data_IF_962500011369
#
_entry.id   IF_962500011369
#
_cell.length_a   1.000
_cell.length_b   1.000
_cell.length_c   1.000
_cell.angle_alpha   90.00
_cell.angle_beta   90.00
_cell.angle_gamma   90.00
#
_symmetry.space_group_name_H-M   'P 1'
#
loop_
_entity.id
_entity.type
_entity.pdbx_description
1 polymer ?
#
# COMPACT_ATOMS: atom_id res chain seq x y z
N UNK A 1 33.30 -64.06 -19.63
CA UNK A 1 32.18 -64.46 -18.64
C UNK A 1 32.01 -63.22 -17.52
N UNK A 2 31.00 -62.02 -17.36
CA UNK A 2 30.77 -61.49 -16.94
C UNK A 2 31.90 -60.23 -16.46
N UNK A 3 31.03 -58.81 -17.03
CA UNK A 3 31.05 -57.50 -16.29
C UNK A 3 29.85 -56.84 -16.88
N UNK A 4 28.72 -57.14 -15.72
CA UNK A 4 28.35 -56.39 -14.66
C UNK A 4 27.68 -55.24 -15.52
N UNK A 5 26.06 -55.39 -15.68
CA UNK A 5 25.53 -54.09 -16.12
C UNK A 5 25.21 -52.81 -14.63
N UNK A 6 25.44 -51.48 -15.38
CA UNK A 6 25.12 -50.44 -14.78
C UNK A 6 23.94 -50.22 -14.58
N UNK A 7 22.35 -50.30 -13.18
CA UNK A 7 21.69 -49.89 -13.13
C UNK A 7 21.66 -48.28 -12.97
N UNK A 8 21.07 -47.88 -14.12
CA UNK A 8 20.75 -46.18 -13.78
C UNK A 8 19.43 -46.00 -13.33
N UNK A 9 19.69 -45.85 -11.51
CA UNK A 9 18.58 -45.43 -10.77
C UNK A 9 18.29 -44.28 -10.94
N UNK A 10 16.94 -44.18 -11.81
CA UNK A 10 16.42 -42.80 -11.97
C UNK A 10 15.60 -41.66 -11.06
N UNK A 11 16.56 -40.50 -10.58
CA UNK A 11 16.20 -39.59 -9.45
C UNK A 11 14.83 -38.82 -10.10
N UNK A 12 13.66 -39.00 -9.78
CA UNK A 12 12.65 -38.42 -10.07
C UNK A 12 13.03 -37.29 -9.05
N UNK A 13 13.58 -35.94 -9.50
CA UNK A 13 13.15 -34.79 -8.71
C UNK A 13 11.69 -34.48 -8.99
N UNK A 14 11.41 -34.62 -7.42
CA UNK A 14 9.45 -33.96 -7.23
C UNK A 14 10.21 -32.58 -7.12
N UNK A 15 9.64 -31.89 -8.08
CA UNK A 15 9.51 -30.12 -8.52
C UNK A 15 8.39 -29.93 -6.84
N UNK A 16 8.40 -29.80 -5.91
CA UNK A 16 7.60 -29.35 -4.98
C UNK A 16 7.73 -27.35 -5.09
N UNK A 17 6.61 -27.80 -5.86
CA UNK A 17 5.95 -26.15 -6.02
C UNK A 17 5.48 -25.29 -4.51
N UNK A 18 6.72 -24.25 -4.61
CA UNK A 18 6.71 -23.56 -3.34
C UNK A 18 5.21 -22.42 -3.30
N UNK A 19 4.15 -22.75 -3.12
CA UNK A 19 3.18 -21.76 -3.36
C UNK A 19 3.46 -20.30 -2.14
N UNK A 20 3.99 -19.02 -3.42
CA UNK A 20 4.19 -18.20 -2.20
C UNK A 20 2.93 -17.74 -1.41
N UNK A 21 2.66 -17.80 -0.16
CA UNK A 21 2.05 -17.01 0.40
C UNK A 21 2.00 -15.99 0.18
N UNK A 22 1.09 -15.42 0.18
CA UNK A 22 0.45 -13.86 -0.11
C UNK A 22 0.42 -12.95 1.31
N UNK A 23 1.09 -11.86 1.08
CA UNK A 23 1.06 -10.91 2.76
C UNK A 23 -0.14 -11.12 3.23
N UNK A 24 -0.20 -10.95 4.55
CA UNK A 24 -1.42 -10.71 5.65
C UNK A 24 -1.90 -9.03 4.44
N UNK A 25 -3.16 -9.25 3.88
CA UNK A 25 -4.27 -7.57 3.65
C UNK A 25 -4.72 -7.53 4.91
N UNK A 26 -4.89 -6.22 5.26
CA UNK A 26 -5.52 -5.59 6.39
C UNK A 26 -6.46 -5.20 6.18
N UNK A 27 -8.11 -5.35 6.85
CA UNK A 27 -9.26 -4.85 6.91
C UNK A 27 -9.22 -3.25 7.47
N UNK A 28 -10.11 -2.54 6.59
CA UNK A 28 -10.64 -1.50 7.13
C UNK A 28 -10.85 -0.98 8.70
N UNK A 29 -11.53 -1.81 8.86
CA UNK A 29 -11.94 -2.48 11.11
C UNK A 29 -10.49 -2.42 11.14
N UNK A 30 -9.75 -3.27 10.72
CA UNK A 30 -8.65 -3.33 12.11
C UNK A 30 -7.72 -1.94 12.19
N UNK A 31 -8.34 -1.57 10.87
CA UNK A 31 -7.27 -0.04 11.32
C UNK A 31 -8.37 0.84 12.09
N UNK A 32 -9.45 0.82 11.85
CA UNK A 32 -10.55 1.75 12.52
C UNK A 32 -10.69 1.31 13.90
N UNK A 33 -9.91 0.66 14.47
CA UNK A 33 -9.74 0.05 16.09
C UNK A 33 -9.05 1.01 16.62
N UNK A 34 -8.03 1.56 16.29
CA UNK A 34 -7.80 3.00 16.59
C UNK A 34 -7.62 4.08 16.25
N UNK A 35 -7.53 4.17 14.69
CA UNK A 35 -7.79 5.58 13.98
C UNK A 35 -9.29 6.05 14.30
N UNK A 36 -10.00 5.46 14.91
CA UNK A 36 -11.39 6.30 15.27
C UNK A 36 -11.19 6.83 17.11
N UNK A 37 -10.41 6.20 17.71
CA UNK A 37 -10.47 6.83 19.34
C UNK A 37 -9.50 8.01 19.20
N UNK A 38 -9.87 9.05 19.37
CA UNK A 38 -9.76 10.07 20.14
C UNK A 38 -8.10 10.06 20.81
N UNK A 39 -8.38 9.24 21.72
CA UNK A 39 -6.87 8.72 22.64
C UNK A 39 -5.55 8.69 22.04
N UNK A 40 -6.05 7.79 20.64
CA UNK A 40 -4.95 7.29 19.93
C UNK A 40 -4.05 8.72 19.33
N UNK A 41 -2.69 8.99 19.74
CA UNK A 41 -2.08 10.03 19.11
C UNK A 41 -0.62 9.34 19.75
N UNK A 42 0.37 10.28 17.98
CA UNK A 42 1.60 9.81 18.32
C UNK A 42 2.54 11.22 18.74
N UNK A 43 3.51 11.08 19.23
CA UNK A 43 4.64 11.99 19.27
C UNK A 43 5.61 12.57 18.57
N UNK A 44 5.61 13.37 17.71
CA UNK A 44 6.68 13.86 16.63
C UNK A 44 7.41 15.32 16.69
N UNK A 45 8.43 15.13 16.95
CA UNK A 45 8.90 15.83 17.37
C UNK A 45 8.76 16.58 18.73
N UNK A 46 8.37 17.41 19.15
CA UNK A 46 7.54 17.98 20.39
C UNK A 46 6.16 18.36 20.40
N UNK A 47 5.87 17.94 19.21
CA UNK A 47 4.29 17.82 19.10
C UNK A 47 3.65 16.54 19.26
N UNK A 48 2.26 16.33 19.98
CA UNK A 48 1.37 15.55 20.42
C UNK A 48 0.08 15.62 18.81
N UNK A 49 0.26 15.15 18.21
CA UNK A 49 -0.74 14.72 16.92
C UNK A 49 -1.49 13.23 17.70
N UNK A 50 -2.69 13.73 17.24
CA UNK A 50 -4.08 12.79 16.94
C UNK A 50 -3.76 12.20 15.90
N UNK A 51 -4.23 10.99 15.93
CA UNK A 51 -3.84 10.00 14.65
C UNK A 51 -5.89 9.74 13.97
N UNK A 52 -6.77 10.40 14.90
CA UNK A 52 -8.18 10.05 14.49
C UNK A 52 -8.58 10.54 12.83
N UNK A 53 -9.14 9.41 12.28
CA UNK A 53 -9.39 9.45 10.92
C UNK A 53 -10.91 9.80 10.32
N UNK A 54 -11.39 11.04 9.70
CA UNK A 54 -12.59 11.25 9.72
C UNK A 54 -13.87 10.05 8.76
N UNK A 55 -14.42 9.51 9.47
CA UNK A 55 -15.28 8.19 8.44
C UNK A 55 -16.40 9.31 7.65
N UNK A 56 -16.62 10.46 7.85
CA UNK A 56 -17.79 11.09 7.24
C UNK A 56 -17.25 10.89 5.92
N UNK A 57 -16.19 11.49 5.49
CA UNK A 57 -15.61 11.57 3.85
C UNK A 57 -15.46 10.60 3.44
N UNK A 58 -14.86 9.83 3.35
CA UNK A 58 -14.35 8.25 3.29
C UNK A 58 -15.79 7.18 2.91
N UNK A 59 -16.79 7.37 3.53
CA UNK A 59 -17.67 6.18 3.78
C UNK A 59 -18.49 6.89 2.07
N UNK A 60 -18.99 8.24 2.11
CA UNK A 60 -19.24 8.98 0.83
C UNK A 60 -18.47 8.44 -0.37
N UNK A 61 -17.30 8.45 -0.72
CA UNK A 61 -16.22 8.50 -1.63
C UNK A 61 -16.72 7.06 -2.85
N UNK A 62 -16.48 7.34 -3.89
CA UNK A 62 -16.50 6.25 -4.63
C UNK A 62 -15.54 5.07 -4.25
N UNK A 63 -14.74 5.30 -3.41
CA UNK A 63 -13.52 4.63 -2.52
C UNK A 63 -14.15 3.62 -1.49
N UNK A 64 -14.77 4.05 -1.42
CA UNK A 64 -15.41 3.39 0.33
C UNK A 64 -15.73 1.64 0.58
N UNK A 65 -15.28 1.01 -1.01
CA UNK A 65 -15.60 -0.19 -1.19
C UNK A 65 -14.03 -0.64 -1.02
N UNK A 66 -12.99 0.21 -1.28
CA UNK A 66 -11.72 -0.15 -0.68
C UNK A 66 -11.60 -0.20 0.47
N UNK A 67 -10.07 -1.44 1.04
CA UNK A 67 -9.69 -1.89 1.92
C UNK A 67 -8.91 -0.55 2.67
N UNK A 68 -8.30 0.23 3.02
CA UNK A 68 -7.10 1.13 3.54
C UNK A 68 -5.55 1.10 2.82
N UNK A 69 -5.29 -0.41 2.80
CA UNK A 69 -3.76 -0.94 2.29
C UNK A 69 -4.22 -0.65 0.42
N UNK A 70 -5.74 -0.82 0.38
CA UNK A 70 -5.35 -1.02 -1.34
C UNK A 70 -5.06 0.51 -1.88
N UNK A 71 -4.84 1.44 -1.30
CA UNK A 71 -4.48 2.66 -1.74
C UNK A 71 -2.94 3.50 -0.77
N UNK A 72 -3.13 2.91 0.67
CA UNK A 72 -1.67 2.79 1.55
C UNK A 72 -0.95 1.99 1.34
N UNK A 73 -0.06 1.32 0.15
CA UNK A 73 1.23 0.70 0.11
C UNK A 73 1.72 0.43 1.19
N UNK A 74 2.53 -0.74 1.76
CA UNK A 74 3.75 -0.87 2.54
C UNK A 74 3.53 -0.73 3.79
N UNK A 75 2.45 -0.97 4.80
CA UNK A 75 1.85 -1.13 6.16
C UNK A 75 2.06 -3.21 6.10
N UNK A 76 3.08 -3.20 6.85
CA UNK A 76 3.23 -4.42 7.40
C UNK A 76 2.87 -4.49 8.99
N UNK A 77 2.92 -4.35 9.61
CA UNK A 77 1.93 -4.18 11.08
C UNK A 77 0.69 -3.01 11.62
N UNK A 78 -0.24 -3.35 12.25
CA UNK A 78 -0.87 -2.75 12.64
C UNK A 78 -0.48 -1.53 13.44
N UNK A 79 0.38 -1.74 14.03
CA UNK A 79 1.36 -0.43 14.54
C UNK A 79 2.16 0.43 14.02
N UNK A 80 2.10 0.92 13.14
CA UNK A 80 3.27 1.36 11.97
C UNK A 80 4.30 2.66 12.25
N UNK A 81 5.18 2.64 11.86
CA UNK A 81 5.78 4.25 11.96
C UNK A 81 4.63 5.16 11.01
N UNK A 82 5.03 6.34 11.99
CA UNK A 82 4.49 7.67 11.24
C UNK A 82 5.03 8.48 10.05
N UNK A 83 4.20 8.80 9.18
CA UNK A 83 3.84 9.28 7.67
C UNK A 83 4.16 8.18 6.94
N UNK A 84 2.86 7.47 6.68
CA UNK A 84 3.01 6.48 5.24
C UNK A 84 3.47 6.99 4.31
N UNK A 85 3.62 6.57 2.95
CA UNK A 85 4.14 6.50 1.71
C UNK A 85 2.66 7.72 1.26
N UNK A 86 2.61 8.26 0.27
CA UNK A 86 1.13 8.84 -0.03
C UNK A 86 0.15 7.33 -0.84
N UNK A 87 -1.04 7.63 -1.01
CA UNK A 87 -1.61 6.65 -1.31
C UNK A 87 -1.33 6.12 -3.17
N UNK A 88 -1.14 5.62 -3.40
CA UNK A 88 -1.19 4.77 -4.71
C UNK A 88 -1.86 5.07 -5.59
N UNK A 89 -2.76 6.00 -6.04
CA UNK A 89 -3.89 6.23 -7.08
C UNK A 89 -3.31 5.51 -8.12
N UNK A 90 -2.17 5.42 -8.92
CA UNK A 90 -1.46 5.09 -10.58
C UNK A 90 -1.78 3.30 -10.17
N UNK A 91 -1.62 2.33 -9.28
CA UNK A 91 -1.98 1.26 -9.48
C UNK A 91 -3.77 0.96 -10.37
N UNK A 92 -4.23 1.84 -10.04
CA UNK A 92 -5.69 1.53 -10.46
C UNK A 92 -6.18 2.64 -11.58
N UNK A 93 -5.53 3.47 -11.93
CA UNK A 93 -5.37 4.68 -12.46
C UNK A 93 -4.23 5.07 -13.14
N UNK A 94 -3.48 4.36 -13.86
CA UNK A 94 -2.63 3.99 -14.59
C UNK A 94 -2.68 5.20 -15.53
N UNK A 95 -3.77 5.44 -16.36
CA UNK A 95 -3.77 6.09 -17.76
C UNK A 95 -3.62 7.76 -17.15
N UNK A 96 -4.81 7.76 -15.96
CA UNK A 96 -4.57 9.33 -15.54
C UNK A 96 -2.98 9.38 -14.70
N UNK A 97 -2.38 8.52 -14.39
CA UNK A 97 -1.15 8.97 -13.69
C UNK A 97 -0.24 9.69 -14.73
N UNK A 98 0.17 8.86 -16.08
CA UNK A 98 0.69 9.29 -17.02
C UNK A 98 0.20 10.38 -17.70
N UNK A 99 -0.83 11.05 -17.62
CA UNK A 99 -1.32 12.24 -18.01
C UNK A 99 -0.78 13.20 -16.83
N UNK A 100 -0.95 13.00 -15.66
CA UNK A 100 -0.82 13.97 -14.30
C UNK A 100 0.55 14.20 -14.45
N UNK A 101 1.50 12.95 -14.81
CA UNK A 101 2.87 12.93 -14.59
C UNK A 101 3.54 13.92 -15.84
N UNK A 102 2.69 14.35 -16.72
CA UNK A 102 3.44 15.07 -18.00
C UNK A 102 2.80 16.57 -17.85
N UNK A 103 1.89 16.98 -16.91
CA UNK A 103 1.03 17.85 -16.63
C UNK A 103 2.03 19.08 -15.80
N UNK A 104 1.61 20.13 -16.04
CA UNK A 104 2.38 21.17 -15.27
C UNK A 104 2.17 20.99 -13.43
N UNK A 105 1.20 20.34 -13.11
CA UNK A 105 1.36 20.25 -11.57
C UNK A 105 2.50 18.29 -11.17
N UNK A 106 2.27 17.35 -12.22
CA UNK A 106 3.36 16.37 -12.26
C UNK A 106 4.83 17.27 -12.36
N UNK A 107 5.07 17.86 -13.33
CA UNK A 107 6.23 18.47 -13.74
C UNK A 107 6.60 19.20 -12.79
N UNK A 108 5.81 20.09 -12.26
CA UNK A 108 6.62 20.70 -11.24
C UNK A 108 6.43 20.09 -10.20
N UNK A 109 6.14 19.16 -9.55
CA UNK A 109 6.52 17.94 -8.48
C UNK A 109 8.20 17.85 -8.60
N UNK A 110 8.27 17.14 -9.92
CA UNK A 110 10.06 16.97 -10.36
C UNK A 110 10.84 18.07 -10.35
N UNK A 111 10.56 19.23 -10.83
CA UNK A 111 10.99 20.42 -10.32
C UNK A 111 11.25 21.11 -9.14
N UNK A 112 10.91 19.98 -8.09
CA UNK A 112 11.20 20.41 -6.69
C UNK A 112 10.11 21.37 -5.95
N UNK A 113 9.25 21.79 -6.50
CA UNK A 113 7.78 22.57 -6.40
C UNK A 113 7.09 21.93 -5.58
N UNK A 114 7.19 22.38 -3.79
CA UNK A 114 6.13 21.09 -3.08
C UNK A 114 4.83 21.92 -2.96
N UNK A 115 4.41 22.83 -3.76
CA UNK A 115 3.20 23.56 -3.59
C UNK A 115 2.45 22.34 -5.25
N UNK A 116 2.78 21.98 -5.69
CA UNK A 116 2.49 21.72 -6.89
C UNK A 116 1.06 20.74 -6.30
N UNK A 117 0.11 21.05 -6.42
CA UNK A 117 -1.46 19.68 -6.78
C UNK A 117 -0.41 18.03 -6.88
N UNK A 118 -1.38 18.19 -6.01
CA UNK A 118 -1.69 16.22 -5.80
C UNK A 118 -3.13 15.68 -6.32
N UNK A 119 -3.18 14.47 -6.67
CA UNK A 119 -4.47 13.78 -6.83
C UNK A 119 -5.59 14.32 -5.77
N UNK A 120 -5.72 13.68 -4.53
CA UNK A 120 -6.32 14.57 -3.80
C UNK A 120 -6.57 15.47 -3.32
N UNK A 121 -5.61 17.04 -3.80
CA UNK A 121 -5.90 17.94 -3.65
C UNK A 121 -7.15 18.58 -4.45
N UNK A 122 -7.59 17.76 -5.37
CA UNK A 122 -8.76 18.15 -6.18
C UNK A 122 -9.65 17.06 -5.94
N UNK A 123 -9.33 15.87 -5.93
CA UNK A 123 -10.17 14.27 -5.85
C UNK A 123 -10.73 14.84 -4.36
N UNK A 124 -10.41 14.69 -3.04
CA UNK A 124 -10.48 14.69 -1.88
C UNK A 124 -9.45 14.10 -0.78
N UNK A 125 -9.12 14.78 0.36
CA UNK A 125 -8.36 13.56 0.90
C UNK A 125 -9.43 12.87 2.00
N UNK A 126 -8.87 12.46 3.30
CA UNK A 126 -9.76 11.70 3.89
C UNK A 126 -8.73 12.43 5.23
#
# INVERSE_FOLDING_TARGET
>A
MRIRGFAVLGWMTLLLSFSAAGAPAFKNSECLDCHLDPTTTRKVGDKVVALIFPTNTFDKSLHAKLDCVDCHEGIKDLVHPSKLPPPNCAGCHEKEAKQYATSIHGVSHTMGASGAANCWDCHGSH
#
